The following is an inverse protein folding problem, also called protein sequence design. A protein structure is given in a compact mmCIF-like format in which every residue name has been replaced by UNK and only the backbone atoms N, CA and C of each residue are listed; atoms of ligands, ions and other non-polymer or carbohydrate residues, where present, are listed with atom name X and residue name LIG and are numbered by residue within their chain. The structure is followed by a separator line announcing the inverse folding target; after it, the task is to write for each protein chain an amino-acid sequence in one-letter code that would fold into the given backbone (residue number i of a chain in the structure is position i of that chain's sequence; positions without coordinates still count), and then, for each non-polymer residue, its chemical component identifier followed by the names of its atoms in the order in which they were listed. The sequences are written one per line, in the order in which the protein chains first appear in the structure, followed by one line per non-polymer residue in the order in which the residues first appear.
data_IF_386364310010
#
_entry.id   IF_386364310010
#
_cell.length_a   1.000
_cell.length_b   1.000
_cell.length_c   1.000
_cell.angle_alpha   90.00
_cell.angle_beta   90.00
_cell.angle_gamma   90.00
#
_symmetry.space_group_name_H-M   'P 1'
#
loop_
_entity.id
_entity.type
_entity.pdbx_description
1 polymer ?
#
# COMPACT_ATOMS: atom_id res chain seq x y z
N UNK A 1 -0.11 -7.43 -5.01
CA UNK A 1 -0.79 -6.37 -5.32
C UNK A 1 0.08 -4.73 -6.38
N UNK A 2 0.65 -4.79 -5.22
CA UNK A 2 1.56 -3.69 -5.58
C UNK A 2 2.34 -3.50 -7.12
N UNK A 3 3.38 -4.80 -7.23
CA UNK A 3 4.02 -4.63 -8.22
C UNK A 3 3.29 -4.76 -9.91
N UNK A 4 2.08 -5.56 -9.51
CA UNK A 4 1.10 -5.27 -10.37
C UNK A 4 0.43 -4.47 -11.25
N UNK A 5 0.16 -3.56 -10.25
CA UNK A 5 -0.53 -1.84 -9.94
C UNK A 5 1.11 -1.16 -11.00
N UNK A 6 1.91 -1.12 -10.25
CA UNK A 6 3.23 -1.03 -11.06
C UNK A 6 3.39 -1.10 -12.42
N UNK A 7 3.72 -2.49 -12.61
CA UNK A 7 3.39 -2.63 -14.52
C UNK A 7 2.29 -2.35 -14.88
N UNK A 8 0.97 -2.52 -14.42
CA UNK A 8 -0.22 -1.59 -15.41
C UNK A 8 -0.12 -0.59 -15.92
N UNK A 9 0.78 0.35 -14.52
CA UNK A 9 0.15 1.58 -14.86
C UNK A 9 1.85 2.45 -14.98
N UNK A 10 2.81 1.87 -15.30
CA UNK A 10 4.32 1.93 -15.93
C UNK A 10 4.38 3.44 -14.24
N UNK A 11 4.08 2.83 -13.44
CA UNK A 11 4.65 4.25 -12.34
C UNK A 11 5.71 3.05 -11.20
N UNK A 12 6.77 3.23 -11.23
CA UNK A 12 7.70 2.74 -10.13
C UNK A 12 7.15 2.62 -8.57
N UNK A 13 7.70 2.04 -7.89
CA UNK A 13 7.47 1.83 -6.51
C UNK A 13 9.08 2.76 -6.18
N UNK A 14 8.94 2.71 -5.07
CA UNK A 14 10.22 3.39 -4.22
C UNK A 14 10.64 2.26 -4.01
N UNK A 15 12.51 2.55 -3.59
CA UNK A 15 13.45 1.19 -3.53
C UNK A 15 13.52 0.44 -2.44
N UNK A 16 13.62 1.92 -1.16
CA UNK A 16 13.81 1.60 0.28
C UNK A 16 13.27 0.98 1.33
N UNK A 17 11.23 0.68 0.40
CA UNK A 17 10.30 0.41 1.30
C UNK A 17 9.91 -0.98 1.34
N UNK A 18 9.87 -1.51 2.34
CA UNK A 18 9.32 -2.59 2.34
C UNK A 18 7.78 -2.90 2.85
N UNK A 19 7.47 -4.34 2.47
CA UNK A 19 5.79 -4.04 2.72
C UNK A 19 5.41 -5.06 3.22
N UNK A 20 4.32 -5.47 4.20
CA UNK A 20 3.95 -6.64 4.81
C UNK A 20 2.03 -6.32 4.69
N UNK A 21 1.68 -7.67 4.42
CA UNK A 21 0.19 -7.59 4.61
C UNK A 21 -0.44 -8.33 3.95
N UNK A 22 -2.12 -8.87 4.01
CA UNK A 22 -2.56 -9.73 3.25
C UNK A 22 -3.96 -8.88 2.55
N UNK A 23 -4.28 -9.01 1.27
CA UNK A 23 -5.83 -7.96 1.08
C UNK A 23 -6.70 -8.89 0.74
N UNK A 24 -7.66 -8.35 0.88
CA UNK A 24 -9.25 -8.96 0.74
C UNK A 24 -9.46 -8.09 -0.77
N UNK A 25 -10.37 -9.12 -1.31
CA UNK A 25 -10.76 -8.30 -2.30
C UNK A 25 -11.41 -7.60 -2.57
N UNK A 26 -12.54 -6.48 -1.18
CA UNK A 26 -12.67 -5.36 -1.37
C UNK A 26 -11.73 -4.05 -0.85
N UNK A 27 -10.28 -4.73 -1.01
CA UNK A 27 -9.10 -3.28 -0.87
C UNK A 27 -8.67 -3.52 0.80
N UNK A 28 -9.17 -3.93 1.62
CA UNK A 28 -8.72 -3.92 3.01
C UNK A 28 -7.47 -4.70 2.95
N UNK A 29 -7.02 -4.38 4.28
CA UNK A 29 -5.23 -4.44 4.44
C UNK A 29 -6.03 -5.42 5.47
N UNK A 30 -5.47 -6.42 6.17
CA UNK A 30 -5.33 -7.14 7.36
C UNK A 30 -3.96 -7.40 8.05
N UNK A 31 -4.17 -8.06 9.39
CA UNK A 31 -2.69 -8.11 10.16
C UNK A 31 -2.24 -9.75 9.66
N UNK A 32 -0.99 -9.61 9.86
CA UNK A 32 -0.08 -10.91 9.58
C UNK A 32 0.93 -11.35 10.66
N UNK A 33 1.12 -12.20 10.83
CA UNK A 33 2.16 -12.98 11.72
C UNK A 33 3.90 -12.39 11.34
N UNK A 34 4.48 -12.65 12.58
CA UNK A 34 5.66 -13.05 12.20
C UNK A 34 5.91 -11.42 12.05
N UNK A 35 5.49 -10.11 12.51
CA UNK A 35 6.06 -8.95 12.20
C UNK A 35 7.71 -8.44 12.96
N UNK A 36 7.92 -9.03 14.10
CA UNK A 36 9.15 -8.42 14.44
C UNK A 36 10.28 -9.47 13.60
N UNK A 37 10.31 -10.28 13.06
CA UNK A 37 11.10 -11.15 12.30
C UNK A 37 11.26 -10.33 11.14
N UNK A 38 9.96 -9.96 10.51
CA UNK A 38 10.25 -9.31 9.32
C UNK A 38 10.99 -7.96 9.23
N UNK A 39 10.54 -7.26 10.56
CA UNK A 39 11.21 -6.18 10.94
C UNK A 39 12.53 -5.86 11.13
N UNK A 40 12.69 -7.21 11.31
CA UNK A 40 14.41 -7.05 11.67
C UNK A 40 15.27 -7.31 10.38
N UNK A 41 14.34 -8.12 9.52
CA UNK A 41 14.68 -8.58 8.21
C UNK A 41 15.13 -7.48 7.04
N UNK A 42 13.69 -6.59 7.61
CA UNK A 42 13.72 -5.08 6.44
C UNK A 42 15.04 -3.78 6.89
N UNK A 43 15.09 -3.97 8.27
CA UNK A 43 16.40 -3.47 8.56
C UNK A 43 17.48 -4.00 8.13
N UNK A 44 18.16 -5.13 8.27
CA UNK A 44 18.91 -5.66 8.12
C UNK A 44 19.43 -5.24 6.10
N UNK A 45 18.44 -5.50 5.68
CA UNK A 45 18.37 -5.23 4.00
C UNK A 45 18.59 -3.89 3.57
N UNK A 46 18.89 -2.91 4.63
CA UNK A 46 18.41 -1.63 4.41
C UNK A 46 17.33 -0.40 4.06
N UNK A 47 16.23 -1.38 4.52
CA UNK A 47 15.33 -0.55 4.04
C UNK A 47 14.45 0.09 5.48
N UNK A 48 14.41 1.76 4.76
CA UNK A 48 14.29 2.96 5.90
C UNK A 48 12.59 3.13 6.55
N UNK A 49 11.75 2.33 5.83
CA UNK A 49 10.17 2.03 5.97
C UNK A 49 10.12 1.18 5.67
N UNK A 50 8.72 0.93 6.67
CA UNK A 50 8.26 -0.57 6.31
C UNK A 50 6.45 -0.52 6.50
N UNK A 51 5.73 -0.48 5.23
CA UNK A 51 4.44 -0.30 5.29
C UNK A 51 3.68 -1.67 6.15
N UNK A 52 3.00 -1.36 7.09
CA UNK A 52 2.71 -2.66 7.87
C UNK A 52 0.69 -2.57 8.32
N UNK A 53 0.56 -3.19 8.26
CA UNK A 53 -0.92 -3.31 8.58
C UNK A 53 -1.59 -2.40 9.81
N UNK A 54 -2.63 -1.92 10.03
CA UNK A 54 -3.03 -1.03 11.21
C UNK A 54 -3.03 -2.23 12.24
N UNK A 55 -3.82 -2.82 12.38
CA UNK A 55 -3.89 -4.53 12.96
C UNK A 55 -2.78 -5.02 13.46
N UNK A 56 -1.73 -4.45 13.36
CA UNK A 56 -0.42 -5.21 13.70
C UNK A 56 0.57 -4.01 14.56
N UNK A 57 -0.41 -2.51 14.92
CA UNK A 57 0.73 -1.65 15.91
C UNK A 57 0.42 -2.14 17.23
N UNK A 58 0.36 -2.39 17.65
CA UNK A 58 0.55 -3.20 18.77
C UNK A 58 1.54 -4.39 18.79
N UNK A 59 1.85 -4.87 17.75
CA UNK A 59 3.33 -5.26 17.62
C UNK A 59 4.70 -4.87 17.94
N UNK A 60 4.39 -3.40 17.27
CA UNK A 60 5.43 -2.36 17.19
C UNK A 60 5.76 -2.28 18.53
N UNK A 61 5.46 -2.70 19.87
CA UNK A 61 5.82 -2.25 21.28
C UNK A 61 6.66 -3.44 21.31
N UNK A 62 6.79 -4.98 21.07
CA UNK A 62 7.60 -5.86 21.27
C UNK A 62 8.78 -5.94 20.09
N UNK A 63 8.77 -4.85 18.91
CA UNK A 63 10.14 -4.54 18.43
C UNK A 63 11.78 -4.08 19.50
N UNK A 64 12.77 -4.72 18.96
CA UNK A 64 13.66 -4.27 19.59
C UNK A 64 13.86 -2.34 18.95
N UNK A 65 14.77 -1.95 20.52
CA UNK A 65 14.67 -0.52 20.01
C UNK A 65 15.32 0.37 18.75
N UNK A 66 16.28 -0.74 18.11
CA UNK A 66 17.25 -0.22 17.22
C UNK A 66 16.47 -0.34 16.28
N UNK A 67 15.38 -1.24 15.93
CA UNK A 67 14.73 -1.04 14.78
C UNK A 67 13.35 0.11 14.44
N UNK A 68 13.05 0.40 15.79
CA UNK A 68 11.73 1.61 15.72
C UNK A 68 12.52 2.74 15.68
N UNK A 69 13.95 2.92 15.99
CA UNK A 69 14.75 3.95 15.61
C UNK A 69 15.31 4.45 14.28
N UNK A 70 15.43 2.88 13.98
CA UNK A 70 16.33 2.93 12.08
C UNK A 70 15.14 2.96 10.94
N UNK A 71 13.86 2.25 11.69
CA UNK A 71 13.09 1.63 10.46
C UNK A 71 11.84 3.15 10.54
N UNK A 72 11.23 3.82 9.87
CA UNK A 72 9.66 4.47 10.21
C UNK A 72 8.38 3.22 9.25
N UNK A 73 7.83 3.16 10.54
CA UNK A 73 6.58 2.49 10.16
C UNK A 73 5.31 2.88 9.79
N UNK A 74 4.93 2.71 8.17
CA UNK A 74 3.65 3.44 7.99
C UNK A 74 2.44 2.27 7.93
N UNK A 75 1.73 3.06 9.00
CA UNK A 75 0.52 1.72 9.65
C UNK A 75 -1.02 2.11 8.41
N UNK A 76 -1.55 1.22 7.83
CA UNK A 76 -2.55 1.21 6.26
C UNK A 76 -3.42 0.42 6.74
N UNK A 77 -4.83 0.68 6.49
CA UNK A 77 -5.35 -0.33 6.51
C UNK A 77 -6.90 -0.53 5.13
N UNK A 78 -5.92 0.14 4.27
CA UNK A 78 -6.58 -0.09 2.59
C UNK A 78 -5.20 -0.03 1.51
N UNK A 79 -6.00 -0.62 0.23
CA UNK A 79 -5.15 -0.54 -0.20
C UNK A 79 -4.52 0.77 -0.91
N UNK A 80 -5.22 1.38 -1.13
CA UNK A 80 -5.10 3.10 -1.64
C UNK A 80 -4.36 4.04 -0.51
N UNK A 81 -4.16 3.55 0.28
CA UNK A 81 -3.06 3.99 1.63
C UNK A 81 -1.69 3.21 0.73
N UNK A 82 -1.71 1.77 0.74
CA UNK A 82 -0.59 1.26 0.64
C UNK A 82 -0.12 1.79 -0.93
N UNK A 83 -0.64 2.29 -1.91
CA UNK A 83 -0.30 3.00 -3.00
C UNK A 83 -0.10 4.23 -2.80
N UNK A 84 -0.33 5.07 -2.20
CA UNK A 84 -0.43 6.19 -1.78
C UNK A 84 1.54 6.38 -0.87
N UNK A 85 1.48 5.28 0.01
CA UNK A 85 2.64 5.33 0.80
C UNK A 85 3.74 4.78 -0.53
N UNK A 86 4.01 3.82 -1.21
CA UNK A 86 4.99 2.82 -1.85
C UNK A 86 5.35 3.25 -3.46
N UNK A 87 3.94 3.93 -4.07
CA UNK A 87 4.51 4.55 -5.58
C UNK A 87 4.90 5.56 -5.71
N UNK A 88 5.89 6.28 -6.26
CA UNK A 88 6.27 7.49 -6.50
C UNK A 88 5.19 8.28 -7.16
N UNK A 89 3.87 8.53 -7.84
CA UNK A 89 3.30 8.94 -8.08
C UNK A 89 1.75 8.19 -8.16
N UNK A 90 0.63 9.12 -7.96
CA UNK A 90 -0.12 8.22 -7.87
C UNK A 90 -1.02 8.27 -9.69
N UNK A 91 -1.53 7.27 -9.76
CA UNK A 91 -2.01 7.12 -11.48
C UNK A 91 -3.35 8.18 -11.25
N UNK A 92 -3.53 8.77 -12.50
CA UNK A 92 -4.43 10.32 -12.36
C UNK A 92 -5.36 9.69 -13.11
N UNK A 93 -6.62 9.62 -11.79
CA UNK A 93 -8.05 8.96 -11.99
C UNK A 93 -8.11 9.65 -13.21
N UNK A 94 -8.72 8.79 -14.64
CA UNK A 94 -9.27 9.10 -15.60
C UNK A 94 -10.76 9.61 -15.25
N UNK A 95 -10.77 10.82 -15.49
CA UNK A 95 -12.16 11.30 -16.03
C UNK A 95 -13.03 10.31 -16.72
N UNK A 96 -13.47 9.81 -16.25
CA UNK A 96 -14.56 9.03 -16.91
C UNK A 96 -15.90 10.31 -17.48
N UNK A 97 -15.20 10.53 -18.55
CA UNK A 97 -16.35 11.35 -19.40
C UNK A 97 -17.73 10.65 -19.10
N UNK A 98 -18.47 10.59 -18.28
CA UNK A 98 -19.73 10.05 -18.51
C UNK A 98 -20.37 11.11 -19.95
N UNK A 99 -20.12 10.58 -21.07
CA UNK A 99 -20.91 10.19 -22.83
C UNK A 99 -22.41 10.38 -22.19
N UNK A 100 -23.14 11.26 -21.90
CA UNK A 100 -24.17 11.73 -21.63
C UNK A 100 -24.73 11.14 -23.39
N UNK A 101 -24.58 9.93 -23.79
CA UNK A 101 -25.28 9.40 -24.74
C UNK A 101 -27.08 10.02 -24.92
N UNK A 102 -27.32 11.36 -25.27
CA UNK A 102 -28.57 11.46 -25.66
C UNK A 102 -29.26 11.02 -26.26
N UNK A 103 -29.94 10.34 -25.27
CA UNK A 103 -30.96 9.17 -26.08
C UNK A 103 -32.38 9.99 -26.18
N UNK A 104 -32.04 10.55 -27.51
CA UNK A 104 -33.11 11.50 -28.15
C UNK A 104 -34.18 10.86 -28.54
N UNK A 105 -35.06 10.36 -27.92
CA UNK A 105 -36.43 9.42 -27.66
C UNK A 105 -36.57 10.12 -29.26
N UNK A 106 -37.35 9.32 -30.37
CA UNK A 106 -37.57 9.75 -31.73
C UNK A 106 -39.30 9.85 -31.48
N UNK A 107 -39.71 10.97 -32.05
CA UNK A 107 -40.66 11.33 -32.24
C UNK A 107 -41.67 10.24 -32.56
N UNK A 108 -43.43 10.58 -31.69
CA UNK A 108 -44.21 9.73 -32.08
C UNK A 108 -45.56 10.11 -30.98
#
# INVERSE_FOLDING_TARGET
AAALISALTDIPTQGDIAMTGEITLRGRVIGVGGVKEKAVAALRSGMTRVVLPAANESDLETLPQEVLEAVQFDLVRTMDEVMTAVLTRLPIRGRTEEKNVGLSAPHG
#
